data_IF_722959956838
#
_entry.id   IF_722959956838
#
_cell.length_a   1.000
_cell.length_b   1.000
_cell.length_c   1.000
_cell.angle_alpha   90.00
_cell.angle_beta   90.00
_cell.angle_gamma   90.00
#
_symmetry.space_group_name_H-M   'P 1'
#
loop_
_entity.id
_entity.type
_entity.pdbx_description
1 polymer ?
#
# COMPACT_ATOMS: atom_id res chain seq x y z
N UNK A 1 -38.22 -6.91 16.57
CA UNK A 1 -37.65 -5.76 16.34
C UNK A 1 -36.40 -5.72 15.58
N UNK A 2 -36.61 -4.95 14.43
CA UNK A 2 -35.47 -4.80 12.89
C UNK A 2 -34.44 -4.37 13.72
N UNK A 3 -32.85 -5.00 14.02
CA UNK A 3 -31.93 -3.96 14.37
C UNK A 3 -31.93 -2.68 13.01
N UNK A 4 -31.51 -1.48 13.20
CA UNK A 4 -31.54 -0.56 12.59
C UNK A 4 -29.77 -0.52 12.28
N UNK A 5 -29.75 -0.18 11.14
CA UNK A 5 -28.85 -0.07 10.44
C UNK A 5 -27.34 0.50 11.14
N UNK A 6 -26.44 0.66 11.23
CA UNK A 6 -25.78 1.40 12.59
C UNK A 6 -25.43 2.86 11.65
N UNK A 7 -25.27 3.52 12.26
CA UNK A 7 -24.83 5.17 11.37
C UNK A 7 -23.38 4.94 11.26
N UNK A 8 -23.40 6.15 9.84
CA UNK A 8 -21.83 6.08 9.45
C UNK A 8 -20.54 6.15 10.79
N UNK A 9 -20.40 7.27 11.39
CA UNK A 9 -19.83 7.59 12.51
C UNK A 9 -19.69 6.47 13.92
N UNK A 10 -20.73 5.71 13.87
CA UNK A 10 -20.74 4.22 14.58
C UNK A 10 -19.82 3.02 13.56
N UNK A 11 -20.34 3.01 12.71
CA UNK A 11 -19.07 2.22 11.71
C UNK A 11 -17.42 2.30 11.77
N UNK A 12 -17.31 3.53 11.85
CA UNK A 12 -15.98 3.86 12.05
C UNK A 12 -15.50 4.06 13.54
N UNK A 13 -16.35 3.99 14.07
CA UNK A 13 -15.85 3.51 15.85
C UNK A 13 -15.31 1.93 15.99
N UNK A 14 -15.97 1.31 15.37
CA UNK A 14 -15.81 0.00 15.23
C UNK A 14 -15.20 -0.65 14.09
N UNK A 15 -14.73 0.32 13.20
CA UNK A 15 -13.25 -0.27 12.36
C UNK A 15 -12.15 -0.20 13.01
N UNK A 16 -11.90 -1.52 13.87
CA UNK A 16 -10.27 -1.15 14.35
C UNK A 16 -9.72 -0.40 14.05
N UNK A 17 -9.23 0.43 14.77
CA UNK A 17 -8.18 1.57 14.25
C UNK A 17 -6.60 1.09 13.75
N UNK A 18 -6.72 1.05 12.50
CA UNK A 18 -5.06 0.22 12.02
C UNK A 18 -3.99 0.11 13.31
N UNK A 19 -4.00 1.48 13.71
CA UNK A 19 -2.95 1.21 14.73
C UNK A 19 -2.35 0.22 15.63
N UNK A 20 -3.84 -0.82 16.21
CA UNK A 20 -3.58 -1.69 17.03
C UNK A 20 -3.83 -3.44 16.38
N UNK A 21 -3.53 -3.29 14.80
CA UNK A 21 -2.95 -4.53 14.32
C UNK A 21 -1.79 -4.84 13.71
N UNK A 22 -0.76 -3.78 13.89
CA UNK A 22 0.04 -4.06 12.70
C UNK A 22 1.85 -3.22 13.85
N UNK A 23 2.66 -4.14 14.12
CA UNK A 23 3.67 -3.40 14.53
C UNK A 23 4.41 -3.04 13.68
N UNK A 24 4.72 -1.45 14.37
CA UNK A 24 5.26 -0.57 13.32
C UNK A 24 6.89 -0.76 13.19
N UNK A 25 7.21 -1.65 14.14
CA UNK A 25 8.82 -1.83 13.63
C UNK A 25 9.34 -3.39 12.51
N UNK A 26 8.39 -3.52 11.99
CA UNK A 26 7.82 -4.14 11.24
C UNK A 26 8.56 -3.87 9.49
N UNK A 27 9.16 -4.93 8.99
CA UNK A 27 10.39 -4.13 7.95
C UNK A 27 9.43 -3.28 6.57
N UNK A 28 8.00 -4.10 6.12
CA UNK A 28 6.94 -3.46 5.46
C UNK A 28 6.57 -1.91 5.90
N UNK A 29 6.14 -1.99 7.55
CA UNK A 29 6.05 -0.72 7.69
C UNK A 29 6.99 0.06 7.57
N UNK A 30 8.18 0.25 7.95
CA UNK A 30 9.21 0.40 7.79
C UNK A 30 9.54 1.24 6.28
N UNK A 31 9.82 0.54 5.46
CA UNK A 31 9.33 0.61 4.05
C UNK A 31 8.11 1.47 3.63
N UNK A 32 7.37 1.02 3.87
CA UNK A 32 5.91 1.81 3.47
C UNK A 32 6.41 3.74 3.91
N UNK A 33 7.25 3.85 4.99
CA UNK A 33 7.15 5.26 5.22
C UNK A 33 8.41 5.79 4.53
N UNK A 34 9.27 4.99 3.68
CA UNK A 34 10.16 5.52 2.68
C UNK A 34 9.88 5.71 1.27
N UNK A 35 8.64 5.02 0.76
CA UNK A 35 8.15 4.79 -0.13
C UNK A 35 7.05 6.48 -0.81
N UNK A 36 8.29 7.86 -1.41
CA UNK A 36 7.92 8.86 -1.64
C UNK A 36 6.48 8.97 -2.29
N UNK A 37 5.41 9.69 -2.04
CA UNK A 37 4.26 9.09 -2.09
C UNK A 37 3.83 10.63 -3.28
N UNK A 38 4.57 11.28 -3.06
CA UNK A 38 4.21 12.87 -4.11
C UNK A 38 4.82 12.51 -5.29
N UNK A 39 6.13 11.72 -5.51
CA UNK A 39 6.72 10.89 -6.51
C UNK A 39 5.67 10.13 -6.84
N UNK A 40 5.06 9.14 -7.04
CA UNK A 40 4.19 7.94 -7.12
C UNK A 40 3.31 9.01 -7.97
N UNK A 41 2.53 10.11 -6.97
CA UNK A 41 1.45 10.46 -7.66
C UNK A 41 1.79 11.38 -8.31
N UNK A 42 3.35 12.21 -8.49
CA UNK A 42 3.17 12.92 -10.03
C UNK A 42 3.74 12.08 -10.91
N UNK A 43 4.44 11.38 -11.19
CA UNK A 43 5.12 10.38 -12.07
C UNK A 43 3.82 9.88 -13.21
N UNK A 44 2.98 9.36 -11.93
CA UNK A 44 1.70 8.11 -12.65
C UNK A 44 0.26 8.95 -12.52
N UNK A 45 0.17 10.56 -12.40
CA UNK A 45 -1.20 11.27 -12.22
C UNK A 45 -1.88 11.24 -13.60
N UNK A 46 -0.97 10.89 -14.75
CA UNK A 46 -1.98 10.51 -15.87
C UNK A 46 -2.42 9.05 -16.38
N UNK A 47 -1.62 7.94 -15.56
CA UNK A 47 -1.71 6.63 -15.71
C UNK A 47 -3.12 6.19 -15.80
N UNK A 48 -3.96 6.39 -14.18
CA UNK A 48 -4.73 6.06 -13.88
C UNK A 48 -6.17 6.55 -13.25
N UNK A 49 -6.68 7.76 -14.56
CA UNK A 49 -7.58 8.21 -14.53
C UNK A 49 -8.74 7.43 -14.62
N UNK A 50 -9.79 8.28 -13.35
CA UNK A 50 -11.25 8.43 -13.23
C UNK A 50 -12.42 7.75 -14.63
N UNK A 51 -12.52 6.55 -14.86
CA UNK A 51 -13.16 6.58 -16.08
C UNK A 51 -14.89 6.18 -15.30
N UNK A 52 -15.56 7.46 -15.50
CA UNK A 52 -16.82 8.02 -15.62
C UNK A 52 -17.42 7.07 -13.81
N UNK A 53 -17.43 8.10 -12.93
CA UNK A 53 -17.83 8.12 -11.87
C UNK A 53 -17.36 7.50 -10.50
N UNK A 54 -16.33 6.32 -10.74
CA UNK A 54 -15.56 5.64 -10.02
C UNK A 54 -14.77 6.47 -9.17
N UNK A 55 -13.91 6.44 -8.37
CA UNK A 55 -12.60 7.28 -7.40
C UNK A 55 -11.51 6.69 -8.46
N UNK A 56 -10.45 7.53 -9.10
CA UNK A 56 -9.56 7.07 -9.76
C UNK A 56 -8.39 5.96 -8.62
N UNK A 57 -8.55 4.81 -9.47
CA UNK A 57 -7.07 3.77 -8.39
C UNK A 57 -6.03 4.23 -7.67
N UNK A 58 -5.96 4.52 -6.29
CA UNK A 58 -4.27 5.11 -5.98
C UNK A 58 -3.66 4.67 -6.46
N UNK A 59 -2.16 5.37 -6.69
CA UNK A 59 -0.87 5.42 -7.43
C UNK A 59 -0.56 4.83 -6.19
N UNK A 60 -0.19 4.93 -4.73
CA UNK A 60 0.18 3.80 -3.40
C UNK A 60 -0.28 2.20 -3.79
N UNK A 61 -1.55 2.18 -4.20
CA UNK A 61 -2.01 0.95 -4.28
C UNK A 61 -1.85 0.32 -5.48
N UNK A 62 -1.40 0.76 -6.24
CA UNK A 62 -1.01 -0.27 -7.50
C UNK A 62 0.65 -0.22 -7.10
N UNK A 63 1.28 0.93 -6.99
CA UNK A 63 2.44 0.71 -6.53
C UNK A 63 2.89 -0.54 -5.67
N UNK A 64 2.21 -0.24 -4.44
CA UNK A 64 2.40 -1.16 -3.40
C UNK A 64 2.11 -2.67 -4.30
N UNK A 65 0.88 -2.86 -4.83
CA UNK A 65 0.90 -4.59 -4.97
C UNK A 65 1.91 -4.89 -6.38
N UNK A 66 2.45 -4.00 -7.31
CA UNK A 66 3.20 -4.23 -8.27
C UNK A 66 4.53 -4.76 -7.20
N UNK A 67 4.70 -3.63 -6.35
CA UNK A 67 6.31 -4.26 -5.33
C UNK A 67 5.96 -6.03 -4.80
N UNK A 68 4.90 -5.70 -3.66
CA UNK A 68 4.34 -6.72 -3.29
C UNK A 68 4.28 -8.08 -4.10
N UNK A 69 3.76 -8.09 -5.65
CA UNK A 69 3.45 -8.87 -6.49
C UNK A 69 4.87 -9.54 -6.89
N UNK A 70 5.97 -8.43 -6.90
CA UNK A 70 7.32 -9.05 -7.39
C UNK A 70 8.45 -9.17 -6.48
N UNK A 71 8.18 -9.03 -5.33
CA UNK A 71 9.31 -9.38 -4.08
C UNK A 71 8.70 -10.84 -3.40
N UNK A 72 7.46 -10.90 -3.79
CA UNK A 72 6.75 -12.59 -3.31
C UNK A 72 6.66 -13.82 -4.66
N UNK A 73 7.44 -13.13 -5.40
CA UNK A 73 6.84 -13.77 -6.99
C UNK A 73 5.67 -14.50 -7.28
N UNK A 74 4.43 -13.58 -6.75
CA UNK A 74 3.25 -14.38 -6.74
C UNK A 74 2.44 -13.77 -8.25
N UNK A 75 1.23 -14.41 -8.92
CA UNK A 75 0.72 -13.85 -9.52
C UNK A 75 0.00 -12.66 -9.54
N UNK A 76 -0.77 -11.96 -10.38
CA UNK A 76 -1.71 -11.06 -10.63
C UNK A 76 -2.70 -10.76 -9.32
N UNK A 77 -3.44 -12.84 -9.73
CA UNK A 77 -4.86 -12.50 -8.09
C UNK A 77 -4.00 -13.27 -7.21
N UNK A 78 -3.08 -13.72 -6.88
CA UNK A 78 -2.17 -14.21 -5.45
C UNK A 78 -1.74 -13.17 -5.01
N UNK A 79 -1.63 -11.76 -5.48
CA UNK A 79 -1.14 -10.53 -4.86
C UNK A 79 -2.59 -9.89 -4.28
N UNK A 80 -3.65 -9.55 -5.05
CA UNK A 80 -5.01 -9.33 -4.63
C UNK A 80 -5.35 -9.80 -3.72
N UNK A 81 -5.51 -11.18 -3.97
CA UNK A 81 -6.31 -12.24 -2.81
C UNK A 81 -5.08 -12.33 -1.50
N UNK A 82 -4.32 -12.27 -1.37
CA UNK A 82 -3.59 -12.13 -0.21
C UNK A 82 -3.39 -10.52 0.69
N UNK A 83 -2.94 -9.90 -0.28
CA UNK A 83 -4.06 -8.17 0.50
C UNK A 83 -4.89 -8.05 0.68
N UNK A 84 -6.21 -9.15 0.91
CA UNK A 84 -7.23 -8.79 1.76
C UNK A 84 -6.99 -8.97 3.22
N UNK A 85 -5.80 -10.25 3.29
CA UNK A 85 -6.06 -10.88 4.48
C UNK A 85 -5.16 -10.44 5.38
N UNK A 86 -4.12 -9.85 4.91
CA UNK A 86 -2.74 -9.45 5.33
C UNK A 86 -2.74 -7.68 5.75
N UNK A 87 -2.57 -7.58 7.01
CA UNK A 87 -2.47 -5.85 7.22
C UNK A 87 -1.32 -5.09 6.97
N UNK A 88 -0.10 -6.00 7.33
CA UNK A 88 0.56 -5.49 6.51
C UNK A 88 0.98 -4.71 5.51
N UNK A 89 -0.34 -5.51 4.01
CA UNK A 89 0.31 -5.20 3.38
C UNK A 89 -0.84 -4.44 2.68
N UNK A 90 -1.89 -4.02 3.24
CA UNK A 90 -2.85 -3.18 3.26
C UNK A 90 -1.98 -1.96 3.58
N UNK A 91 -1.22 -1.63 4.92
CA UNK A 91 -0.76 -0.25 5.09
C UNK A 91 0.23 -0.35 4.18
N UNK A 92 1.02 -1.20 3.65
CA UNK A 92 2.04 -0.94 2.89
C UNK A 92 1.34 0.19 1.43
N UNK A 93 0.87 -0.45 1.09
CA UNK A 93 -0.60 -0.22 0.06
C UNK A 93 -0.96 1.35 -0.05
N UNK A 94 -1.15 1.55 1.52
CA UNK A 94 -1.78 3.32 2.34
C UNK A 94 -3.44 2.81 2.23
N UNK A 95 -3.78 1.72 2.93
CA UNK A 95 -5.09 1.39 3.65
C UNK A 95 -4.49 2.38 5.23
N UNK A 96 -5.43 3.07 5.76
CA UNK A 96 -5.78 3.64 7.30
C UNK A 96 -6.79 2.39 7.77
N UNK A 97 -7.15 2.39 7.21
CA UNK A 97 -8.38 1.03 8.05
C UNK A 97 -8.44 -0.20 7.22
N UNK A 98 -8.10 -1.06 8.06
CA UNK A 98 -8.36 -2.48 7.46
C UNK A 98 -9.80 -3.00 6.74
N UNK A 99 -9.25 -3.65 5.82
CA UNK A 99 -10.61 -4.00 4.89
C UNK A 99 -10.66 -5.50 4.37
N UNK A 100 -11.65 -6.18 4.47
CA UNK A 100 -11.86 -7.51 3.94
C UNK A 100 -12.06 -7.57 2.52
N UNK A 101 -12.48 -6.80 1.95
CA UNK A 101 -12.75 -7.25 0.39
C UNK A 101 -11.40 -7.01 -0.47
N UNK A 102 -11.67 -7.42 -1.80
CA UNK A 102 -10.05 -7.35 -2.62
C UNK A 102 -10.28 -5.33 -3.00
N UNK A 103 -9.52 -4.91 -3.20
CA UNK A 103 -8.62 -3.77 -3.24
C UNK A 103 -9.48 -3.08 -4.62
N UNK A 104 -9.13 -4.29 -5.74
CA UNK A 104 -9.30 -4.22 -7.37
C UNK A 104 -9.94 -5.35 -7.65
N UNK A 105 -10.13 -5.50 -9.03
CA UNK A 105 -10.72 -6.81 -9.70
C UNK A 105 -8.77 -7.01 -10.05
N UNK A 106 -8.54 -8.84 -9.82
CA UNK A 106 -7.92 -9.08 -10.13
C UNK A 106 -7.01 -8.31 -11.68
N UNK A 107 -7.59 -8.73 -12.79
CA UNK A 107 -7.47 -8.22 -14.27
C UNK A 107 -6.57 -6.70 -14.48
N UNK A 108 -7.06 -5.86 -13.44
CA UNK A 108 -6.54 -4.34 -13.49
C UNK A 108 -5.33 -4.57 -13.10
N UNK A 109 -4.15 -5.83 -12.42
CA UNK A 109 -2.91 -5.76 -12.34
C UNK A 109 -2.01 -5.75 -13.54
N UNK A 110 -2.89 -6.77 -15.04
CA UNK A 110 -2.36 -6.65 -16.10
C UNK A 110 -2.69 -5.84 -16.99
N UNK A 111 -3.54 -5.08 -16.65
CA UNK A 111 -4.03 -4.10 -17.19
C UNK A 111 -3.20 -2.91 -16.79
N UNK A 112 -2.91 -2.43 -15.62
CA UNK A 112 -1.70 -1.35 -15.23
C UNK A 112 -0.21 -1.73 -15.69
N UNK A 113 0.39 -3.27 -15.63
CA UNK A 113 1.04 -3.46 -16.13
C UNK A 113 1.43 -3.45 -17.37
N UNK A 114 0.66 -3.84 -18.25
CA UNK A 114 0.70 -3.33 -19.55
C UNK A 114 0.95 -1.88 -19.89
N UNK A 115 -0.01 -1.00 -19.02
CA UNK A 115 -0.04 0.80 -19.03
C UNK A 115 0.84 1.50 -18.85
N UNK A 116 1.83 0.65 -17.71
CA UNK A 116 2.99 1.50 -16.57
C UNK A 116 4.43 1.31 -17.72
N UNK A 117 4.12 -0.30 -18.45
CA UNK A 117 5.07 -1.12 -19.18
C UNK A 117 6.40 -1.35 -18.72
N UNK A 118 7.35 -1.92 -19.50
CA UNK A 118 8.24 -2.57 -18.24
C UNK A 118 9.54 -1.69 -17.92
N UNK A 119 9.54 -0.81 -18.43
CA UNK A 119 10.66 0.24 -17.80
C UNK A 119 9.68 0.95 -16.60
N UNK A 120 8.77 1.29 -16.41
CA UNK A 120 7.69 2.04 -16.20
C UNK A 120 7.75 1.15 -14.43
N UNK A 121 7.60 -0.41 -14.60
CA UNK A 121 7.67 -1.13 -13.53
C UNK A 121 9.04 -1.27 -12.96
N UNK A 122 10.29 -1.65 -13.65
CA UNK A 122 11.15 -1.46 -12.89
C UNK A 122 12.19 -0.14 -12.31
N UNK A 123 11.63 1.04 -13.35
CA UNK A 123 11.56 2.26 -12.31
C UNK A 123 11.11 2.30 -10.66
N UNK A 124 9.93 1.85 -10.77
CA UNK A 124 8.98 1.88 -9.36
C UNK A 124 9.91 0.71 -8.72
N UNK A 125 10.62 -0.17 -9.14
CA UNK A 125 10.84 -1.64 -8.15
C UNK A 125 12.54 -0.96 -7.46
N UNK A 126 13.26 -0.45 -8.57
CA UNK A 126 14.11 0.81 -8.32
C UNK A 126 14.04 1.24 -7.48
N UNK A 127 12.98 2.49 -7.28
CA UNK A 127 13.02 3.80 -6.54
C UNK A 127 12.94 2.68 -5.56
N UNK A 128 11.69 1.58 -5.12
CA UNK A 128 11.59 1.16 -3.87
C UNK A 128 12.66 0.76 -3.45
N UNK A 129 13.62 -0.18 -3.89
CA UNK A 129 14.64 -0.94 -3.40
C UNK A 129 15.79 0.53 -3.20
N UNK A 130 15.99 1.18 -4.07
CA UNK A 130 16.40 2.44 -3.04
C UNK A 130 16.05 3.29 -2.07
N UNK A 131 14.99 3.18 -1.89
CA UNK A 131 14.68 3.43 -0.67
C UNK A 131 14.55 2.51 0.69
N UNK A 132 14.54 1.79 0.34
CA UNK A 132 14.34 0.39 1.11
C UNK A 132 16.10 0.41 2.09
N UNK A 133 16.67 0.63 0.69
CA UNK A 133 18.41 0.24 0.98
C UNK A 133 18.87 1.68 1.88
N UNK A 134 18.00 2.64 1.81
CA UNK A 134 18.61 4.05 2.65
C UNK A 134 18.12 3.96 3.44
N UNK A 135 17.23 3.06 4.05
CA UNK A 135 16.90 2.43 5.61
C UNK A 135 17.53 1.27 5.97
N UNK A 136 18.09 0.92 5.26
CA UNK A 136 18.92 -0.48 5.93
C UNK A 136 20.93 0.21 5.84
N UNK A 137 20.69 1.53 5.99
CA UNK A 137 22.38 1.90 6.10
C UNK A 137 22.47 2.40 7.02
N UNK A 138 21.43 3.15 7.81
CA UNK A 138 21.55 3.52 8.93
C UNK A 138 20.46 4.22 10.12
N UNK A 139 20.41 2.94 10.80
CA UNK A 139 20.47 3.20 12.54
C UNK A 139 21.22 2.29 12.86
N UNK A 140 22.56 3.23 13.06
CA UNK A 140 22.70 3.09 15.13
C UNK A 140 22.02 3.95 15.25
N UNK A 141 21.00 2.82 16.13
CA UNK A 141 19.85 3.71 17.45
C UNK A 141 20.94 5.19 18.03
N UNK A 142 20.15 6.00 17.84
CA UNK A 142 20.74 7.00 19.05
C UNK A 142 20.10 6.33 20.53
N UNK A 143 21.52 6.60 21.08
CA UNK A 143 21.62 6.01 23.00
C UNK A 143 20.61 7.04 23.35
N UNK A 144 20.02 6.63 24.47
CA UNK A 144 19.04 7.36 25.51
C UNK A 144 19.48 8.67 25.93
N UNK A 145 20.93 8.52 26.10
CA UNK A 145 22.07 9.84 26.71
C UNK A 145 21.60 11.45 25.79
N UNK A 146 21.40 11.06 24.56
CA UNK A 146 21.51 12.86 23.97
C UNK A 146 20.21 13.53 24.12
N UNK A 147 19.00 13.09 25.37
CA UNK A 147 17.95 14.17 25.48
C UNK A 147 18.96 14.54 27.32
N UNK A 148 19.23 15.42 26.68
CA UNK A 148 19.24 16.69 27.94
C UNK A 148 18.38 17.74 27.77
#
# INVERSE_FOLDING_TARGET
MKPGKPSPKQSDLLRARRVGMIDMRHELVKLAALIDREVFKREWAGLFPSQTGRPATPTRLVAGLLYLRHAFRLSDEAVVVRWAGTPYWQHFCGETVFRHRLPIDPSSMTRWRNRIGEEGVEWLLSGTIRAGQRAGVGQDAPSPEDCC
#
